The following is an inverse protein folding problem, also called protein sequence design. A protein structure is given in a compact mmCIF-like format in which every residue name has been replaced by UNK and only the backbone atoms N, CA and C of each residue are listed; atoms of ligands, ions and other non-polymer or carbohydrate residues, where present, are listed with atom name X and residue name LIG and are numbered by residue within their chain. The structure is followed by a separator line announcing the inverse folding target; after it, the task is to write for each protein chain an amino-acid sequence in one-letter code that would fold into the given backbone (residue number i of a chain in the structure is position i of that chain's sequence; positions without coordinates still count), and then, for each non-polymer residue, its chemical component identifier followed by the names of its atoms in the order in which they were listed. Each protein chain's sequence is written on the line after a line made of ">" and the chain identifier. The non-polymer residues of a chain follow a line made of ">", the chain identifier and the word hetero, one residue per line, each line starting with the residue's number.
data_IF_093352886349
#
_entry.id   IF_093352886349
#
_cell.length_a   1.000
_cell.length_b   1.000
_cell.length_c   1.000
_cell.angle_alpha   90.00
_cell.angle_beta   90.00
_cell.angle_gamma   90.00
#
_symmetry.space_group_name_H-M   'P 1'
#
loop_
_entity.id
_entity.type
_entity.pdbx_description
1 polymer ?
#
# COMPACT_ATOMS: atom_id res chain seq x y z
N UNK A 1 -37.07 30.51 -46.98
CA UNK A 1 -37.36 29.75 -46.07
C UNK A 1 -35.87 29.33 -46.30
N UNK A 2 -35.48 29.56 -45.11
CA UNK A 2 -34.16 28.78 -44.65
C UNK A 2 -34.23 27.47 -43.33
N UNK A 3 -34.23 26.44 -43.46
CA UNK A 3 -34.13 25.48 -42.81
C UNK A 3 -32.58 25.82 -41.83
N UNK A 4 -32.78 26.10 -40.30
CA UNK A 4 -31.44 26.11 -39.68
C UNK A 4 -30.78 24.29 -39.10
N UNK A 5 -30.64 23.87 -39.84
CA UNK A 5 -29.94 22.22 -39.19
C UNK A 5 -28.77 22.58 -38.20
N UNK A 6 -29.46 22.40 -36.94
CA UNK A 6 -28.81 21.91 -35.55
C UNK A 6 -28.16 20.93 -35.65
N UNK A 7 -26.61 21.01 -35.61
CA UNK A 7 -25.65 19.73 -35.32
C UNK A 7 -25.45 19.98 -34.13
N UNK A 8 -25.75 19.28 -32.70
CA UNK A 8 -25.30 19.16 -31.51
C UNK A 8 -24.31 18.13 -31.47
N UNK A 9 -23.02 18.88 -31.52
CA UNK A 9 -21.70 18.24 -31.24
C UNK A 9 -21.81 17.93 -30.00
N UNK A 10 -22.09 15.86 -29.27
CA UNK A 10 -21.90 16.12 -27.57
C UNK A 10 -20.59 15.77 -27.52
N UNK A 11 -19.65 16.74 -26.74
CA UNK A 11 -18.55 16.30 -26.07
C UNK A 11 -18.36 14.92 -24.95
N UNK A 12 -17.77 14.19 -25.55
CA UNK A 12 -17.91 13.04 -24.52
C UNK A 12 -16.30 13.60 -23.58
N UNK A 13 -16.65 14.10 -21.82
CA UNK A 13 -15.78 14.43 -21.50
C UNK A 13 -15.52 13.06 -20.58
N UNK A 14 -14.24 12.47 -20.77
CA UNK A 14 -13.10 11.07 -20.15
C UNK A 14 -12.90 12.25 -18.99
N UNK A 15 -14.03 11.35 -17.60
CA UNK A 15 -13.34 11.20 -16.27
C UNK A 15 -12.66 10.38 -16.09
N UNK A 16 -11.24 11.13 -15.51
CA UNK A 16 -9.97 10.06 -15.09
C UNK A 16 -11.53 9.02 -14.32
N UNK A 17 -10.92 8.08 -14.13
CA UNK A 17 -11.39 6.74 -13.20
C UNK A 17 -10.68 7.41 -11.26
N UNK A 18 -12.37 7.48 -10.95
CA UNK A 18 -11.79 7.92 -9.11
C UNK A 18 -11.27 6.45 -8.85
N UNK A 19 -9.89 7.12 -8.39
CA UNK A 19 -10.02 5.26 -7.63
C UNK A 19 -10.44 5.58 -6.09
N UNK A 20 -11.36 4.54 -6.04
CA UNK A 20 -12.15 4.35 -4.89
C UNK A 20 -11.28 3.76 -3.95
N UNK A 21 -10.94 4.00 -3.09
CA UNK A 21 -10.66 3.19 -1.84
C UNK A 21 -11.34 3.73 -0.39
N UNK A 22 -10.47 2.99 0.42
CA UNK A 22 -11.54 2.75 2.23
C UNK A 22 -12.13 4.29 2.92
N UNK A 23 -13.24 4.31 3.18
CA UNK A 23 -14.23 5.57 3.27
C UNK A 23 -13.22 6.11 4.71
N UNK A 24 -11.91 5.58 5.31
CA UNK A 24 -11.40 6.19 6.55
C UNK A 24 -10.43 7.41 5.77
N UNK A 25 -10.70 8.61 6.60
CA UNK A 25 -9.33 9.46 5.89
C UNK A 25 -7.97 9.59 6.28
N UNK A 26 -7.28 10.01 5.17
CA UNK A 26 -5.92 9.99 5.29
C UNK A 26 -5.56 11.45 5.06
N UNK A 27 -4.41 12.06 6.04
CA UNK A 27 -3.83 13.30 5.21
C UNK A 27 -3.01 13.15 4.25
N UNK A 28 -3.25 14.13 3.17
CA UNK A 28 -2.24 14.48 1.59
C UNK A 28 -1.12 13.81 1.90
N UNK A 29 -0.14 14.16 2.81
CA UNK A 29 0.83 14.29 3.11
C UNK A 29 1.42 13.55 4.29
N UNK A 30 0.55 11.96 4.09
CA UNK A 30 0.94 11.14 5.01
C UNK A 30 1.70 10.25 4.26
N UNK A 31 2.66 9.44 4.77
CA UNK A 31 3.51 8.65 4.25
C UNK A 31 4.02 7.31 5.14
N UNK A 32 4.39 6.41 3.83
CA UNK A 32 4.34 4.83 4.78
C UNK A 32 5.83 4.64 3.65
N UNK A 33 6.55 4.21 4.88
CA UNK A 33 8.21 4.01 3.68
C UNK A 33 9.02 3.20 4.62
N UNK A 34 10.14 2.14 3.89
CA UNK A 34 10.94 1.81 4.35
C UNK A 34 12.07 2.31 5.04
N UNK A 35 11.90 1.94 6.46
CA UNK A 35 13.20 3.02 6.75
C UNK A 35 14.56 1.56 6.82
N UNK A 36 14.23 0.30 6.47
CA UNK A 36 15.24 -0.70 5.82
C UNK A 36 14.67 -1.88 6.01
N UNK A 37 14.78 -2.79 4.28
CA UNK A 37 15.79 -2.62 3.83
C UNK A 37 15.73 -1.32 2.22
N UNK A 38 16.86 -0.67 1.78
CA UNK A 38 16.86 0.07 1.41
C UNK A 38 16.77 -0.21 -0.37
N UNK A 39 16.19 -0.25 -1.33
CA UNK A 39 16.21 -0.57 -3.04
C UNK A 39 17.63 -1.08 -2.97
N UNK A 40 17.64 -1.93 -4.22
CA UNK A 40 18.56 -2.96 -3.98
C UNK A 40 19.49 -3.63 -3.77
N UNK A 41 19.08 -3.53 -1.98
CA UNK A 41 19.72 -3.91 -1.15
C UNK A 41 19.87 -5.53 -1.28
N UNK A 42 20.88 -6.32 -0.93
CA UNK A 42 21.59 -7.80 -0.91
C UNK A 42 21.22 -8.38 0.64
N UNK A 43 20.50 -9.50 0.80
CA UNK A 43 20.43 -10.13 1.91
C UNK A 43 21.01 -11.67 1.97
N UNK A 44 22.14 -11.58 2.86
CA UNK A 44 22.72 -12.79 3.08
C UNK A 44 21.71 -13.97 3.74
N UNK A 45 21.41 -15.09 3.01
CA UNK A 45 20.98 -15.90 4.06
C UNK A 45 19.08 -15.99 4.21
N UNK A 46 18.56 -14.95 3.42
CA UNK A 46 17.16 -14.53 3.58
C UNK A 46 16.26 -14.43 4.28
N UNK A 47 16.84 -14.33 6.03
CA UNK A 47 16.32 -13.65 7.17
C UNK A 47 16.78 -12.52 7.21
N UNK A 48 15.63 -11.59 7.53
CA UNK A 48 16.25 -10.27 7.96
C UNK A 48 15.18 -10.01 8.80
N UNK A 49 15.04 -8.37 9.19
CA UNK A 49 14.30 -7.23 10.07
C UNK A 49 13.60 -6.47 9.09
N UNK A 50 12.47 -6.72 8.20
CA UNK A 50 11.92 -5.40 8.02
C UNK A 50 11.44 -4.11 8.84
N UNK A 51 11.39 -3.21 8.66
CA UNK A 51 11.64 -1.85 9.62
C UNK A 51 10.82 -1.10 8.53
N UNK A 52 9.73 0.06 9.38
CA UNK A 52 8.47 0.25 8.35
C UNK A 52 8.58 2.15 9.37
N UNK A 53 8.72 2.93 8.81
CA UNK A 53 8.57 4.62 9.24
C UNK A 53 6.62 4.64 8.72
N UNK A 54 6.25 5.51 9.35
CA UNK A 54 5.23 6.59 9.02
C UNK A 54 5.01 7.76 9.51
N UNK A 55 4.92 8.68 8.84
CA UNK A 55 4.53 10.09 8.86
C UNK A 55 3.11 10.68 8.61
N UNK A 56 2.96 11.89 9.99
CA UNK A 56 1.30 12.41 9.09
C UNK A 56 -0.03 11.06 10.02
N UNK A 57 0.56 9.96 10.34
CA UNK A 57 -0.61 9.61 11.38
C UNK A 57 0.30 8.28 12.21
N UNK A 58 -1.44 7.85 13.12
CA UNK A 58 -0.36 7.09 14.25
C UNK A 58 -0.40 5.47 13.82
N UNK A 59 0.21 4.47 14.49
CA UNK A 59 -0.08 3.51 14.12
C UNK A 59 -1.15 2.92 15.75
N UNK A 60 -1.67 1.78 15.11
CA UNK A 60 -2.96 1.36 15.82
C UNK A 60 -3.00 -0.55 15.68
N UNK A 61 -3.26 -0.81 16.57
CA UNK A 61 -3.68 -2.68 16.28
C UNK A 61 -5.13 -2.47 15.53
N UNK A 62 -4.96 -3.61 14.79
CA UNK A 62 -6.73 -3.44 14.06
C UNK A 62 -7.50 -3.86 14.95
N UNK A 63 -8.70 -3.67 14.71
CA UNK A 63 -9.89 -3.15 15.26
C UNK A 63 -9.92 -2.76 16.65
N UNK A 64 -8.66 -1.68 16.38
CA UNK A 64 -8.78 -0.05 17.79
C UNK A 64 -9.87 0.78 16.57
N UNK A 65 -10.74 1.09 16.68
CA UNK A 65 -10.96 2.53 16.52
C UNK A 65 -10.47 3.80 16.88
N UNK A 66 -9.66 4.54 15.78
CA UNK A 66 -8.97 5.55 16.59
C UNK A 66 -8.83 6.37 15.02
N UNK A 67 -9.19 8.17 14.84
CA UNK A 67 -8.72 8.80 13.81
C UNK A 67 -7.72 9.12 13.40
N UNK A 68 -7.01 8.73 12.46
CA UNK A 68 -5.88 8.81 11.50
C UNK A 68 -5.14 7.80 12.29
N UNK A 69 -5.28 6.60 12.67
CA UNK A 69 -4.47 5.35 12.84
C UNK A 69 -4.87 4.20 11.63
N UNK A 70 -3.81 3.30 11.68
CA UNK A 70 -4.06 2.35 10.74
C UNK A 70 -2.74 1.07 11.37
N UNK A 71 -2.67 0.02 10.47
CA UNK A 71 -1.44 -0.45 10.62
C UNK A 71 -0.54 -1.15 9.38
N UNK A 72 1.07 -1.56 9.34
CA UNK A 72 1.57 -1.80 8.15
C UNK A 72 0.87 -3.17 7.70
N UNK A 73 0.90 -3.53 6.57
CA UNK A 73 0.99 -4.32 5.71
C UNK A 73 2.27 -4.97 4.47
N UNK A 74 2.62 -5.75 4.82
CA UNK A 74 3.92 -5.57 3.64
C UNK A 74 3.47 -6.57 2.62
N UNK A 75 3.58 -6.16 1.46
CA UNK A 75 3.11 -6.91 0.25
C UNK A 75 4.78 -7.28 -0.17
N UNK A 76 4.54 -8.68 -0.62
CA UNK A 76 6.15 -9.23 -0.75
C UNK A 76 5.77 -10.03 -2.23
N UNK A 77 6.71 -9.89 -3.22
CA UNK A 77 6.47 -10.05 -5.05
C UNK A 77 5.19 -10.11 -5.96
N UNK A 78 4.17 -9.30 -4.96
CA UNK A 78 2.89 -8.66 -5.14
C UNK A 78 2.86 -6.91 -5.75
N UNK A 79 1.44 -7.28 -6.56
CA UNK A 79 1.24 -5.50 -6.83
C UNK A 79 0.10 -5.42 -5.36
N UNK A 80 -0.31 -4.06 -5.49
CA UNK A 80 -0.99 -3.70 -4.47
C UNK A 80 -2.48 -3.90 -4.33
N UNK A 81 -3.15 -4.53 -3.75
CA UNK A 81 -4.46 -4.88 -3.40
C UNK A 81 -5.62 -3.96 -3.78
N UNK A 82 -6.83 -4.40 -4.36
CA UNK A 82 -7.71 -3.55 -4.47
C UNK A 82 -7.93 -2.46 -2.87
N UNK A 83 -7.93 -1.06 -2.89
CA UNK A 83 -8.19 0.22 -2.00
C UNK A 83 -8.94 -0.36 -1.55
N UNK A 84 -10.47 -0.72 -2.02
CA UNK A 84 -11.72 -0.55 -1.29
C UNK A 84 -11.84 -1.47 -0.41
N UNK A 85 -11.46 -2.65 -0.49
CA UNK A 85 -12.02 -4.09 0.17
C UNK A 85 -10.56 -4.48 1.39
N UNK A 86 -10.62 -5.19 1.86
CA UNK A 86 -10.47 -5.90 3.02
C UNK A 86 -8.61 -6.66 2.51
N UNK A 87 -7.45 -6.22 3.12
CA UNK A 87 -6.37 -6.61 2.60
C UNK A 87 -6.31 -7.98 2.66
N UNK A 88 -6.24 -8.95 1.89
CA UNK A 88 -5.81 -10.57 1.78
C UNK A 88 -4.90 -10.63 2.65
N UNK A 89 -5.08 -11.86 3.52
CA UNK A 89 -3.96 -12.49 4.52
C UNK A 89 -3.72 -13.77 4.13
N UNK A 90 -2.74 -13.22 3.24
CA UNK A 90 -1.86 -14.46 2.51
C UNK A 90 0.02 -14.73 2.35
N UNK A 91 0.38 -15.17 1.61
CA UNK A 91 2.20 -15.66 1.49
C UNK A 91 2.70 -14.40 0.43
N UNK A 92 1.57 -13.37 -0.29
CA UNK A 92 1.94 -11.96 -0.96
C UNK A 92 1.76 -10.96 0.31
N UNK A 93 1.12 -11.33 0.70
CA UNK A 93 0.03 -9.88 1.85
C UNK A 93 0.07 -10.23 2.90
N UNK A 94 1.75 -9.64 4.17
CA UNK A 94 1.67 -9.84 5.25
C UNK A 94 1.24 -9.17 6.37
N UNK A 95 0.38 -9.53 7.16
CA UNK A 95 -0.14 -8.20 7.86
C UNK A 95 0.69 -7.92 8.94
N UNK A 96 0.72 -6.86 9.43
CA UNK A 96 1.42 -6.40 10.78
C UNK A 96 0.33 -5.93 12.03
N UNK A 97 -1.06 -6.65 11.94
CA UNK A 97 -2.08 -5.65 12.88
C UNK A 97 -1.55 -5.59 14.34
N UNK A 98 -0.76 -6.05 14.92
CA UNK A 98 -0.62 -5.44 16.28
C UNK A 98 -0.11 -4.20 16.16
N UNK A 99 -0.19 -3.90 15.44
CA UNK A 99 0.49 -2.27 15.14
C UNK A 99 2.20 -2.41 15.68
N UNK A 100 3.06 -3.50 14.49
CA UNK A 100 3.96 -2.84 14.45
C UNK A 100 4.93 -2.08 13.35
N UNK A 101 6.22 -1.50 13.73
CA UNK A 101 6.98 -0.77 13.03
C UNK A 101 7.51 -1.86 12.47
N UNK A 102 7.86 -2.81 12.70
CA UNK A 102 8.71 -4.12 12.54
C UNK A 102 8.54 -5.91 12.21
N UNK A 103 9.44 -6.29 11.25
CA UNK A 103 8.80 -7.49 11.27
C UNK A 103 10.23 -8.38 10.59
N UNK A 104 9.89 -9.89 11.39
CA UNK A 104 10.89 -10.50 10.71
C UNK A 104 10.89 -11.18 9.35
N UNK A 105 11.34 -11.33 8.51
CA UNK A 105 10.94 -11.51 7.27
C UNK A 105 11.96 -13.21 6.68
N UNK A 106 11.72 -13.74 6.33
CA UNK A 106 12.21 -14.77 5.10
C UNK A 106 11.98 -15.13 3.95
N UNK A 107 12.90 -15.13 3.25
CA UNK A 107 12.93 -15.18 1.88
C UNK A 107 13.80 -16.08 0.99
N UNK A 108 13.32 -17.02 0.09
CA UNK A 108 14.13 -18.14 -0.56
C UNK A 108 15.39 -16.80 -1.31
N UNK A 109 16.67 -17.78 -1.96
CA UNK A 109 17.47 -16.98 -3.11
C UNK A 109 16.33 -16.26 -4.20
N UNK A 110 16.73 -15.40 -4.65
CA UNK A 110 16.71 -14.63 -5.61
C UNK A 110 15.90 -13.01 -5.52
N UNK A 111 15.70 -12.55 -6.52
CA UNK A 111 14.98 -11.15 -6.86
C UNK A 111 13.46 -11.23 -6.41
N UNK A 112 13.89 -10.19 -5.18
CA UNK A 112 11.91 -10.16 -4.57
C UNK A 112 11.93 -8.44 -4.48
N UNK A 113 10.62 -8.11 -4.75
CA UNK A 113 10.17 -6.78 -4.49
C UNK A 113 9.30 -6.64 -3.17
N UNK A 114 9.03 -5.60 -2.57
CA UNK A 114 8.67 -5.18 -1.41
C UNK A 114 7.68 -3.57 -1.61
N UNK A 115 6.85 -4.08 -0.72
CA UNK A 115 5.92 -2.72 -0.82
C UNK A 115 5.47 -2.49 0.28
N UNK A 116 4.81 -1.41 1.04
CA UNK A 116 4.78 -1.50 2.06
C UNK A 116 3.30 -0.64 1.81
N UNK A 117 2.14 -1.09 2.45
CA UNK A 117 0.63 -0.44 2.49
C UNK A 117 0.23 -0.31 3.57
N UNK A 118 -0.25 0.82 4.09
CA UNK A 118 -0.85 1.33 5.52
C UNK A 118 -2.57 1.04 5.42
N UNK A 119 -3.20 0.65 6.30
CA UNK A 119 -4.50 0.34 6.13
C UNK A 119 -5.38 0.79 7.82
N UNK A 120 -6.64 0.39 7.63
CA UNK A 120 -6.87 1.07 9.44
C UNK A 120 -7.61 0.07 9.82
N UNK A 121 -8.33 -0.15 10.92
CA UNK A 121 -8.89 -1.00 11.82
C UNK A 121 -9.39 -2.37 11.42
N UNK A 122 -9.95 -2.29 10.10
CA UNK A 122 -10.75 -3.18 9.04
C UNK A 122 -9.66 -4.46 8.13
N UNK A 123 -8.44 -3.53 8.01
CA UNK A 123 -7.27 -3.72 6.90
C UNK A 123 -7.96 -3.28 5.79
N UNK A 124 -8.46 -2.16 5.52
CA UNK A 124 -8.94 -1.47 4.39
C UNK A 124 -8.43 -0.52 4.34
N UNK A 125 -7.91 0.02 3.20
CA UNK A 125 -6.85 1.02 2.35
C UNK A 125 -7.43 2.71 3.29
N UNK A 126 -6.84 3.64 3.75
CA UNK A 126 -7.08 5.06 4.02
C UNK A 126 -7.73 5.53 2.38
N UNK A 127 -8.19 6.53 2.67
CA UNK A 127 -8.20 7.59 1.58
C UNK A 127 -7.70 8.95 1.63
N UNK A 128 -6.91 9.18 0.99
CA UNK A 128 -6.21 8.54 0.13
C UNK A 128 -5.40 7.63 0.27
N UNK A 129 -5.21 6.33 -0.34
CA UNK A 129 -4.69 5.33 0.07
C UNK A 129 -3.20 5.52 -0.10
N UNK A 130 -2.20 4.91 1.51
CA UNK A 130 -0.79 5.45 1.90
C UNK A 130 -0.23 4.38 1.53
N UNK A 131 0.89 4.04 0.43
CA UNK A 131 1.61 3.02 0.03
C UNK A 131 3.00 3.98 0.23
N UNK A 132 4.02 2.50 -0.10
CA UNK A 132 5.41 3.39 0.01
C UNK A 132 5.73 3.09 -1.67
N UNK A 133 6.88 3.71 -1.91
CA UNK A 133 7.63 2.77 -3.02
C UNK A 133 7.65 1.72 -2.72
N UNK A 134 7.96 1.14 -4.06
CA UNK A 134 8.48 -0.58 -4.31
C UNK A 134 9.78 -0.57 -4.88
N UNK A 135 10.27 -1.59 -3.41
CA UNK A 135 11.71 -1.69 -3.28
C UNK A 135 11.87 -3.22 -3.95
N UNK A 136 13.35 -3.44 -4.50
CA UNK A 136 13.83 -4.69 -5.02
C UNK A 136 14.67 -4.97 -4.10
N UNK A 137 14.81 -5.96 -3.46
CA UNK A 137 16.06 -7.00 -2.86
C UNK A 137 16.87 -8.26 -3.11
N UNK A 138 17.94 -8.59 -2.89
CA UNK A 138 18.51 -9.88 -3.76
C UNK A 138 18.80 -10.47 -2.74
N UNK A 139 18.67 -11.93 -2.48
CA UNK A 139 18.80 -13.17 -1.59
C UNK A 139 19.84 -13.46 -2.65
N UNK A 140 21.18 -14.31 -2.38
CA UNK A 140 21.88 -14.94 -2.88
C UNK A 140 21.55 -16.16 -2.76
N UNK A 141 22.12 -16.95 -3.39
CA UNK A 141 22.01 -18.69 -2.88
C UNK A 141 23.23 -18.72 -2.03
N UNK A 142 22.76 -19.39 -1.15
CA UNK A 142 24.19 -19.83 0.02
C UNK A 142 25.61 -20.58 -0.40
#
# INVERSE_FOLDING_TARGET
>A
MNKFIMVATMLAVLIPGLTVAGESPAPDNAVVYFIWPSDGTTIKGGKFWARFGLREMGIAPAGVDKKFTGHHHLIVDGKLPPFDEEIPSDKHNVHYGKGYSEGRVELPPGKHTLQLLFADKNHVPHNPPIYSEKITIFVPES
#
